data_IF_480648138164
#
_entry.id   IF_480648138164
#
_cell.length_a   1.000
_cell.length_b   1.000
_cell.length_c   1.000
_cell.angle_alpha   90.00
_cell.angle_beta   90.00
_cell.angle_gamma   90.00
#
_symmetry.space_group_name_H-M   'P 1'
#
loop_
_entity.id
_entity.type
_entity.pdbx_description
1 polymer ?
#
# COMPACT_ATOMS: atom_id res chain seq x y z
N UNK A 1 7.53 -11.32 12.39
CA UNK A 1 8.65 -11.95 11.76
C UNK A 1 8.39 -12.04 10.26
N UNK A 2 9.32 -11.96 9.67
CA UNK A 2 9.60 -11.76 8.03
C UNK A 2 9.32 -12.65 7.17
N UNK A 3 8.07 -12.66 6.58
CA UNK A 3 7.56 -13.36 5.21
C UNK A 3 8.47 -13.47 4.02
N UNK A 4 8.05 -13.93 2.71
CA UNK A 4 8.25 -14.05 1.71
C UNK A 4 6.63 -13.96 0.79
N UNK A 5 5.84 -13.30 -0.09
CA UNK A 5 4.85 -14.17 -1.03
C UNK A 5 5.79 -14.00 -2.40
N UNK A 6 5.79 -15.37 -2.13
CA UNK A 6 5.81 -15.31 -3.89
C UNK A 6 4.57 -15.29 -4.99
N UNK A 7 5.49 -14.65 -6.58
CA UNK A 7 4.53 -14.16 -7.81
C UNK A 7 3.73 -12.85 -7.14
N UNK A 8 4.31 -12.02 -6.73
CA UNK A 8 3.66 -10.84 -6.47
C UNK A 8 5.22 -9.52 -6.08
N UNK A 9 4.36 -7.90 -6.94
CA UNK A 9 5.05 -6.52 -6.47
C UNK A 9 4.08 -5.97 -5.86
N UNK A 10 4.49 -5.11 -5.07
CA UNK A 10 3.69 -4.07 -4.46
C UNK A 10 4.32 -2.83 -4.96
N UNK A 11 2.71 -2.09 -5.04
CA UNK A 11 2.59 -0.77 -6.04
C UNK A 11 1.75 0.11 -4.93
N UNK A 12 2.73 1.64 -4.93
CA UNK A 12 2.51 2.35 -4.40
C UNK A 12 1.49 3.38 -4.63
N UNK A 13 0.19 3.13 -4.08
CA UNK A 13 -1.05 3.86 -4.94
C UNK A 13 -1.76 4.65 -3.71
N UNK A 14 -3.23 5.23 -4.10
CA UNK A 14 -4.20 6.27 -3.27
C UNK A 14 -4.34 5.88 -2.13
N UNK A 15 -4.24 6.55 -1.01
CA UNK A 15 -5.12 6.14 0.25
C UNK A 15 -5.64 7.91 0.04
N UNK A 16 -7.07 7.68 0.77
CA UNK A 16 -7.70 8.60 1.18
C UNK A 16 -7.62 8.70 2.63
N UNK A 17 -6.63 9.02 3.19
CA UNK A 17 -6.55 9.19 4.91
C UNK A 17 -7.36 10.53 5.17
N UNK A 18 -8.17 10.64 5.91
CA UNK A 18 -9.16 11.96 6.15
C UNK A 18 -7.60 13.20 7.13
N UNK A 19 -7.21 13.47 5.48
CA UNK A 19 -6.29 14.85 5.81
C UNK A 19 -7.07 15.68 4.79
N UNK A 20 -7.73 16.64 5.72
CA UNK A 20 -7.99 17.79 4.96
C UNK A 20 -7.77 18.29 3.69
N UNK A 21 -8.47 18.30 2.48
CA UNK A 21 -7.70 19.26 1.43
C UNK A 21 -6.91 19.49 0.62
N UNK A 22 -5.71 19.33 1.46
CA UNK A 22 -4.36 19.52 0.95
C UNK A 22 -3.66 18.80 -0.33
N UNK A 23 -4.05 17.31 -0.36
CA UNK A 23 -3.51 16.21 -1.30
C UNK A 23 -3.98 16.62 -2.03
N UNK A 24 -4.99 17.33 -2.85
CA UNK A 24 -5.61 17.03 -4.30
C UNK A 24 -4.67 18.33 -5.26
N UNK A 25 -3.47 19.38 -4.42
CA UNK A 25 -3.14 19.52 -5.31
C UNK A 25 -1.63 19.36 -5.43
N UNK A 26 -1.36 18.07 -4.65
CA UNK A 26 -0.30 17.50 -5.12
C UNK A 26 0.17 16.14 -5.42
N UNK A 27 -1.25 15.53 -5.73
CA UNK A 27 -1.52 14.15 -6.50
C UNK A 27 -0.89 13.15 -5.58
N UNK A 28 -0.52 13.38 -4.80
CA UNK A 28 0.50 12.86 -3.06
C UNK A 28 -0.58 11.63 -2.55
N UNK A 29 -0.57 10.78 -2.63
CA UNK A 29 -1.42 9.66 -1.76
C UNK A 29 -0.55 8.47 -1.00
N UNK A 30 -1.13 7.67 -0.07
CA UNK A 30 -0.41 7.43 0.80
C UNK A 30 -0.86 5.44 1.24
N UNK A 31 -0.62 5.04 0.07
CA UNK A 31 -1.35 3.25 0.35
C UNK A 31 -0.22 2.46 -0.85
N UNK A 32 -0.44 1.19 -0.80
CA UNK A 32 0.66 0.29 -1.35
C UNK A 32 -0.50 -0.75 -1.10
N UNK A 33 -0.62 -1.31 -2.42
CA UNK A 33 -1.33 -2.44 -3.14
C UNK A 33 -0.47 -3.84 -3.86
N UNK A 34 -1.08 -4.74 -3.54
CA UNK A 34 -0.46 -5.79 -3.89
C UNK A 34 -1.02 -6.61 -5.40
N UNK A 35 -0.28 -6.53 -6.33
CA UNK A 35 -0.43 -7.09 -7.44
C UNK A 35 0.07 -8.69 -8.15
N UNK A 36 -0.72 -9.67 -8.63
CA UNK A 36 0.07 -11.05 -8.80
C UNK A 36 1.32 -10.41 -10.33
N UNK A 37 2.13 -11.04 -9.96
CA UNK A 37 3.54 -11.28 -11.16
C UNK A 37 4.29 -11.85 -11.14
N UNK A 38 4.53 -12.80 -11.72
CA UNK A 38 5.16 -14.20 -11.77
C UNK A 38 6.58 -13.93 -12.23
N UNK A 39 7.66 -14.85 -11.01
CA UNK A 39 8.82 -14.59 -10.85
C UNK A 39 8.95 -13.07 -9.84
N UNK A 40 8.53 -12.45 -9.45
CA UNK A 40 8.60 -11.40 -8.69
C UNK A 40 8.28 -12.08 -7.06
N UNK A 41 9.29 -11.40 -5.87
CA UNK A 41 8.31 -11.79 -4.82
C UNK A 41 8.60 -10.48 -3.97
N UNK A 42 8.13 -10.87 -3.17
CA UNK A 42 7.36 -9.04 -1.76
C UNK A 42 7.71 -10.04 -0.03
N UNK A 43 8.72 -9.25 0.19
CA UNK A 43 9.13 -9.36 1.81
C UNK A 43 7.88 -8.45 2.84
N UNK A 44 7.50 -9.25 3.49
CA UNK A 44 6.02 -8.40 4.21
C UNK A 44 6.14 -9.12 5.74
N UNK A 45 5.56 -8.16 6.30
CA UNK A 45 5.65 -8.82 8.19
C UNK A 45 4.46 -9.59 8.14
N UNK A 46 4.09 -10.66 8.64
CA UNK A 46 3.22 -10.99 8.88
C UNK A 46 2.36 -10.57 10.62
N UNK A 47 0.90 -10.13 10.73
CA UNK A 47 0.51 -9.79 11.74
C UNK A 47 -0.61 -10.46 12.12
N UNK A 48 -0.85 -10.96 13.69
CA UNK A 48 -2.39 -11.31 14.12
C UNK A 48 -3.30 -9.89 14.34
N UNK A 49 -4.68 -10.39 14.05
CA UNK A 49 -5.62 -9.81 14.14
C UNK A 49 -6.43 -10.62 14.98
N UNK A 50 -6.95 -10.07 15.95
CA UNK A 50 -8.19 -10.35 16.58
C UNK A 50 -9.41 -10.95 15.93
N UNK A 51 -10.07 -11.94 16.17
CA UNK A 51 -11.09 -12.23 15.32
C UNK A 51 -12.47 -10.80 15.31
N UNK A 52 -12.51 -10.47 16.54
CA UNK A 52 -13.68 -9.51 16.64
C UNK A 52 -13.07 -8.47 16.16
N UNK A 53 -11.83 -8.05 16.05
CA UNK A 53 -10.90 -6.47 14.81
C UNK A 53 -11.59 -6.85 13.44
N UNK A 54 -11.64 -7.87 13.35
CA UNK A 54 -11.65 -8.25 11.72
C UNK A 54 -12.60 -7.46 10.96
N UNK A 55 -14.14 -6.95 11.48
CA UNK A 55 -14.76 -6.59 10.63
C UNK A 55 -14.77 -4.76 10.58
N UNK A 56 -13.97 -4.18 11.77
CA UNK A 56 -13.28 -2.96 12.07
C UNK A 56 -11.99 -2.99 11.09
N UNK A 57 -11.58 -3.92 10.63
CA UNK A 57 -10.22 -3.63 9.62
C UNK A 57 -10.95 -3.85 8.85
N UNK A 58 -11.53 -4.62 7.87
CA UNK A 58 -12.50 -4.36 6.24
C UNK A 58 -13.20 -3.28 6.09
N UNK A 59 -13.52 -3.02 7.33
CA UNK A 59 -14.09 -1.66 6.68
C UNK A 59 -12.90 -0.51 6.80
N UNK A 60 -12.00 -0.43 7.52
CA UNK A 60 -11.19 1.01 7.24
C UNK A 60 -10.32 0.56 6.48
N UNK A 61 -9.64 -0.96 5.41
CA UNK A 61 -9.09 -1.11 4.35
C UNK A 61 -10.20 -1.37 3.48
N UNK A 62 -11.20 -0.50 3.51
CA UNK A 62 -12.52 -0.48 2.57
C UNK A 62 -12.01 -0.99 0.96
N UNK A 63 -10.78 -0.04 0.22
CA UNK A 63 -10.68 -0.24 -0.72
C UNK A 63 -9.78 -1.48 -1.64
N UNK A 64 -9.68 -2.08 -0.52
CA UNK A 64 -8.80 -3.40 -0.57
C UNK A 64 -9.69 -4.66 -0.79
N UNK A 65 -9.14 -5.53 -1.89
CA UNK A 65 -9.47 -6.42 -1.92
C UNK A 65 -8.50 -8.16 -1.24
N UNK A 66 -9.01 -8.48 -0.14
CA UNK A 66 -8.21 -9.34 0.98
C UNK A 66 -8.14 -10.43 -0.51
N UNK A 67 -6.76 -10.83 -0.72
CA UNK A 67 -6.40 -12.08 -1.01
C UNK A 67 -5.70 -13.10 0.33
N UNK A 68 -5.91 -14.09 -0.04
CA UNK A 68 -5.57 -15.70 1.18
C UNK A 68 -4.25 -16.03 0.34
N UNK A 69 -3.58 -15.71 1.07
CA UNK A 69 -1.68 -16.08 0.39
C UNK A 69 -1.15 -16.95 1.71
N UNK A 70 -0.46 -17.92 1.31
CA UNK A 70 0.46 -19.02 2.10
C UNK A 70 1.74 -18.38 2.24
N UNK A 71 2.07 -17.45 2.96
CA UNK A 71 3.32 -16.62 3.04
C UNK A 71 4.39 -17.95 3.26
N UNK A 72 5.63 -17.69 2.66
CA UNK A 72 7.50 -18.60 3.48
C UNK A 72 7.72 -17.73 4.59
N UNK A 73 8.95 -18.01 5.29
CA UNK A 73 10.07 -17.96 5.91
C UNK A 73 11.05 -17.30 4.85
N UNK A 74 11.93 -16.51 5.09
CA UNK A 74 13.61 -16.25 4.42
C UNK A 74 13.88 -17.68 4.25
N UNK A 75 13.51 -18.36 4.98
CA UNK A 75 14.33 -20.15 4.72
C UNK A 75 13.97 -21.13 3.33
N UNK A 76 12.75 -20.36 3.40
CA UNK A 76 11.86 -21.31 2.32
C UNK A 76 10.51 -21.95 2.95
N UNK A 77 10.19 -22.25 4.57
CA UNK A 77 9.67 -23.23 5.22
C UNK A 77 8.08 -22.19 5.29
N UNK A 78 7.39 -22.57 4.58
CA UNK A 78 5.96 -22.11 4.36
C UNK A 78 5.05 -21.52 6.03
N UNK A 79 4.15 -20.70 5.85
CA UNK A 79 3.83 -20.25 7.15
C UNK A 79 2.38 -21.24 7.44
N UNK A 80 2.55 -21.40 8.71
CA UNK A 80 1.49 -22.44 9.37
C UNK A 80 0.00 -22.29 8.85
N UNK A 81 -0.15 -21.32 8.71
CA UNK A 81 -1.72 -20.24 8.67
C UNK A 81 -1.62 -19.53 7.86
N UNK A 82 -2.50 -19.43 6.40
CA UNK A 82 -2.95 -18.16 5.59
C UNK A 82 -2.86 -17.14 6.23
N UNK A 83 -2.27 -15.78 5.39
CA UNK A 83 -2.24 -14.66 5.54
C UNK A 83 -3.46 -13.96 4.75
N UNK A 84 -3.46 -13.13 4.95
CA UNK A 84 -4.33 -11.68 3.87
C UNK A 84 -3.40 -10.99 3.46
N UNK A 85 -3.17 -10.62 2.16
CA UNK A 85 -2.58 -9.34 1.88
C UNK A 85 -3.89 -8.66 1.09
N UNK A 86 -3.57 -7.27 1.07
CA UNK A 86 -4.39 -5.85 0.20
C UNK A 86 -3.52 -6.03 -1.03
N UNK A 87 -5.21 -6.58 -2.22
CA UNK A 87 -4.97 -6.23 -2.71
C UNK A 87 -5.55 -5.54 -3.92
N UNK A 88 -5.31 -4.80 -5.49
CA UNK A 88 -6.10 -3.73 -5.83
C UNK A 88 -7.78 -4.53 -6.22
N UNK A 89 -8.79 -3.89 -6.25
CA UNK A 89 -9.58 -4.16 -7.28
C UNK A 89 -9.46 -3.32 -8.62
N UNK A 90 -10.20 -3.70 -9.86
CA UNK A 90 -10.53 -2.58 -10.84
C UNK A 90 -11.79 -1.49 -10.09
N UNK A 91 -11.80 -0.57 -10.88
CA UNK A 91 -12.96 0.27 -10.35
C UNK A 91 -14.43 -0.01 -10.70
N UNK A 92 -14.37 -1.06 -11.52
CA UNK A 92 -16.09 -2.15 -11.40
C UNK A 92 -16.10 -2.68 -11.06
N UNK A 93 -15.05 -3.87 -10.27
CA UNK A 93 -15.48 -4.41 -9.26
C UNK A 93 -15.53 -3.79 -7.89
N UNK A 94 -14.82 -2.84 -7.40
CA UNK A 94 -15.08 -2.24 -6.55
C UNK A 94 -16.19 -1.67 -6.61
N UNK A 95 -16.71 -0.80 -7.47
CA UNK A 95 -18.18 -0.82 -7.33
C UNK A 95 -19.17 -1.65 -7.37
N UNK A 96 -19.03 -2.58 -7.87
CA UNK A 96 -19.63 -4.15 -7.83
C UNK A 96 -19.67 -4.72 -6.22
N UNK A 97 -18.92 -4.37 -5.79
CA UNK A 97 -18.46 -5.45 -4.81
C UNK A 97 -18.63 -4.82 -3.63
N UNK A 98 -18.11 -3.71 -3.33
CA UNK A 98 -17.13 -2.78 -2.44
C UNK A 98 -18.75 -1.90 -2.28
N UNK A 99 -19.24 -1.25 -3.33
CA UNK A 99 -20.48 -0.19 -3.47
C UNK A 99 -21.27 -1.09 -3.85
N UNK A 100 -22.02 -2.43 -4.01
CA UNK A 100 -22.52 -3.65 -4.16
C UNK A 100 -23.50 -2.84 -5.23
N UNK A 101 -23.21 -2.15 -6.35
CA UNK A 101 -23.51 -1.60 -7.35
C UNK A 101 -24.22 -0.15 -6.79
N UNK A 102 -24.43 0.40 -6.01
CA UNK A 102 -24.91 1.85 -5.51
C UNK A 102 -24.30 2.93 -5.91
N UNK A 103 -24.68 3.72 -6.62
CA UNK A 103 -24.06 4.67 -6.76
C UNK A 103 -23.92 6.35 -6.04
N UNK A 104 -25.15 5.99 -5.16
CA UNK A 104 -24.83 6.62 -3.54
C UNK A 104 -23.68 6.22 -2.51
N UNK A 105 -23.67 5.34 -2.63
CA UNK A 105 -22.31 4.87 -1.82
C UNK A 105 -21.19 4.78 -2.37
N UNK A 106 -20.59 4.84 -4.02
CA UNK A 106 -19.78 5.24 -4.43
C UNK A 106 -19.66 6.90 -4.23
N UNK A 107 -20.83 7.69 -4.69
CA UNK A 107 -20.58 9.12 -4.39
C UNK A 107 -20.33 9.44 -2.98
N UNK A 108 -20.84 9.11 -1.75
CA UNK A 108 -20.40 9.15 -0.37
C UNK A 108 -18.71 8.95 0.19
N UNK A 109 -18.18 7.82 -0.90
CA UNK A 109 -16.83 7.51 -0.32
C UNK A 109 -15.67 8.72 -1.05
N UNK A 110 -16.14 8.70 -2.40
CA UNK A 110 -15.03 9.31 -3.67
C UNK A 110 -15.95 10.29 -4.32
N UNK A 111 -17.13 9.97 -4.45
CA UNK A 111 -18.09 11.32 -5.33
C UNK A 111 -17.50 12.92 -3.90
N UNK A 112 -17.56 13.06 -3.57
CA UNK A 112 -17.07 14.45 -2.98
C UNK A 112 -16.08 15.16 -3.31
N UNK A 113 -15.31 14.03 -3.72
CA UNK A 113 -13.91 14.31 -4.17
C UNK A 113 -13.12 14.68 -5.16
N UNK A 114 -14.49 14.49 -6.47
CA UNK A 114 -14.17 14.48 -7.52
C UNK A 114 -13.58 13.57 -8.16
N UNK A 115 -13.63 11.97 -7.74
CA UNK A 115 -12.57 10.85 -7.69
C UNK A 115 -13.61 10.53 -9.00
N UNK A 116 -12.92 9.86 -10.31
CA UNK A 116 -13.54 9.04 -11.31
C UNK A 116 -13.14 7.87 -11.16
N UNK A 117 -11.78 7.58 -11.09
CA UNK A 117 -11.43 6.51 -11.18
C UNK A 117 -10.06 6.55 -10.03
N UNK A 118 -10.35 5.42 -8.62
CA UNK A 118 -9.79 4.98 -7.88
C UNK A 118 -8.06 4.35 -7.76
N UNK A 119 -8.24 3.59 -9.32
CA UNK A 119 -6.96 2.89 -9.10
C UNK A 119 -6.35 3.26 -10.42
N UNK A 120 -5.24 4.43 -10.26
CA UNK A 120 -4.71 5.31 -10.92
C UNK A 120 -3.41 4.77 -11.14
N UNK A 121 -2.72 5.19 -12.21
CA UNK A 121 -1.50 5.09 -12.88
C UNK A 121 -0.18 6.34 -13.17
N UNK A 122 -1.23 7.40 -12.74
CA UNK A 122 -0.70 8.81 -12.69
C UNK A 122 0.04 9.65 -11.62
N UNK A 123 -0.26 8.15 -10.15
CA UNK A 123 -0.21 8.98 -9.09
C UNK A 123 0.94 8.90 -8.74
N UNK A 124 1.48 9.68 -7.62
CA UNK A 124 2.55 9.51 -7.15
C UNK A 124 2.73 9.41 -5.59
N UNK A 125 3.07 8.62 -5.08
CA UNK A 125 3.44 8.38 -3.35
C UNK A 125 3.53 9.60 -2.62
N UNK A 126 2.70 9.79 -1.46
CA UNK A 126 3.32 10.98 -0.67
C UNK A 126 4.47 10.82 0.54
N UNK A 127 4.98 11.78 -0.04
CA UNK A 127 6.26 11.25 0.42
C UNK A 127 6.32 11.38 2.25
N UNK A 128 5.83 11.58 2.79
CA UNK A 128 5.96 11.30 4.17
C UNK A 128 6.01 9.76 4.07
N UNK A 129 4.39 9.29 3.92
CA UNK A 129 4.52 8.03 3.92
C UNK A 129 5.32 6.95 3.36
N UNK A 130 5.69 7.38 2.20
CA UNK A 130 6.97 6.55 1.62
C UNK A 130 8.06 6.85 2.32
N UNK A 131 8.77 7.65 2.96
CA UNK A 131 9.78 7.80 3.95
C UNK A 131 9.62 6.98 5.34
N UNK A 132 7.98 6.68 5.61
CA UNK A 132 8.02 5.92 6.68
C UNK A 132 7.97 4.40 6.42
N UNK A 133 7.78 3.84 5.14
CA UNK A 133 7.76 2.46 4.37
C UNK A 133 9.21 2.11 4.08
N UNK A 134 10.02 3.12 3.69
CA UNK A 134 11.06 2.67 3.49
C UNK A 134 11.94 2.53 4.69
N UNK A 135 11.73 3.87 5.72
CA UNK A 135 12.68 3.59 6.85
C UNK A 135 11.85 1.78 7.81
N UNK A 136 10.60 1.79 7.86
CA UNK A 136 9.87 0.59 8.47
C UNK A 136 10.81 -0.52 7.71
N UNK A 137 11.07 -0.71 6.45
CA UNK A 137 11.97 -1.67 5.50
C UNK A 137 13.04 -1.90 6.25
N UNK A 138 13.93 -0.75 6.62
CA UNK A 138 15.38 -0.58 6.70
C UNK A 138 15.22 -0.93 8.29
N UNK A 139 14.34 -0.86 9.24
CA UNK A 139 14.13 -1.62 10.55
C UNK A 139 14.36 -2.37 10.73
N UNK A 140 13.84 -3.40 9.46
CA UNK A 140 13.26 -4.90 9.03
C UNK A 140 15.09 -5.65 8.80
N UNK A 141 15.84 -5.07 7.97
CA UNK A 141 16.95 -5.31 7.75
C UNK A 141 17.10 -5.25 6.23
N UNK A 142 18.22 -5.48 5.81
CA UNK A 142 18.66 -5.78 4.41
C UNK A 142 18.02 -6.13 3.51
N UNK A 143 17.97 -7.51 3.57
CA UNK A 143 16.69 -7.85 2.41
C UNK A 143 15.74 -7.56 2.43
N UNK A 144 14.77 -7.21 3.62
CA UNK A 144 13.40 -6.37 3.46
C UNK A 144 13.40 -4.84 2.98
N UNK A 145 15.04 -4.00 3.21
CA UNK A 145 15.14 -2.87 2.75
C UNK A 145 15.29 -2.85 1.42
N UNK A 146 16.00 -3.80 0.78
CA UNK A 146 16.58 -3.94 -0.82
C UNK A 146 15.37 -4.56 -1.53
N UNK A 147 14.28 -5.36 -1.01
CA UNK A 147 13.42 -5.52 -1.36
C UNK A 147 12.00 -4.56 -1.72
N UNK A 148 11.72 -4.12 -0.94
CA UNK A 148 10.80 -3.43 -0.96
C UNK A 148 11.56 -1.93 -2.03
N UNK A 149 12.58 -1.38 -2.32
CA UNK A 149 13.62 -0.56 -3.14
C UNK A 149 13.00 -1.16 -4.68
N UNK A 150 13.43 -2.01 -4.67
CA UNK A 150 13.34 -3.14 -5.90
C UNK A 150 12.34 -3.62 -6.40
N UNK A 151 11.56 -3.77 -5.57
CA UNK A 151 9.82 -5.01 -6.08
C UNK A 151 8.64 -4.11 -5.65
N UNK A 152 8.80 -2.69 -5.17
CA UNK A 152 7.94 -1.93 -4.88
C UNK A 152 8.04 -0.40 -6.02
N UNK A 153 6.34 -0.52 -6.92
CA UNK A 153 6.50 -0.08 -8.05
C UNK A 153 5.93 1.23 -7.92
N UNK A 154 5.81 2.31 -8.67
CA UNK A 154 5.16 3.56 -8.79
C UNK A 154 3.53 2.58 -9.16
N UNK A 155 2.75 3.84 -9.67
CA UNK A 155 1.56 3.79 -9.89
C UNK A 155 1.45 3.15 -11.90
N UNK A 156 2.66 3.39 -12.54
CA UNK A 156 2.69 2.91 -13.77
C UNK A 156 3.40 1.69 -13.94
N UNK A 157 3.48 0.91 -12.92
CA UNK A 157 4.20 -0.28 -12.85
C UNK A 157 5.74 -0.56 -13.70
N UNK A 158 6.57 0.53 -13.76
CA UNK A 158 7.73 0.20 -14.39
C UNK A 158 8.65 1.45 -13.22
N UNK A 159 8.65 2.25 -12.79
CA UNK A 159 9.77 2.74 -11.87
C UNK A 159 9.73 2.23 -10.40
N UNK A 160 10.32 1.81 -10.27
CA UNK A 160 11.15 1.36 -8.70
C UNK A 160 10.93 2.27 -7.76
N UNK A 161 10.94 2.12 -6.23
CA UNK A 161 10.82 3.14 -5.36
C UNK A 161 12.75 3.45 -5.52
N UNK A 162 13.33 2.61 -5.30
CA UNK A 162 14.88 2.92 -5.42
C UNK A 162 14.65 4.39 -7.12
N UNK A 163 14.87 4.09 -7.79
CA UNK A 163 14.80 5.07 -9.35
C UNK A 163 14.33 6.31 -9.18
N UNK A 164 12.87 5.67 -8.30
CA UNK A 164 11.82 7.01 -8.04
C UNK A 164 13.09 7.96 -6.98
N UNK A 165 13.42 7.05 -5.65
CA UNK A 165 14.51 8.24 -4.99
C UNK A 165 15.69 8.68 -5.62
N UNK A 166 15.83 8.40 -6.21
CA UNK A 166 17.39 8.45 -6.96
C UNK A 166 17.13 10.23 -7.92
N UNK A 167 15.60 10.22 -8.28
CA UNK A 167 15.43 10.93 -9.45
C UNK A 167 14.44 12.21 -8.47
N UNK A 168 13.02 11.62 -8.98
CA UNK A 168 12.29 12.95 -8.76
C UNK A 168 11.73 12.87 -7.35
N UNK A 169 11.75 11.48 -6.77
CA UNK A 169 11.99 11.68 -5.21
C UNK A 169 13.16 11.64 -4.46
N UNK A 170 14.33 12.62 -4.97
CA UNK A 170 14.74 13.15 -4.36
C UNK A 170 14.47 14.30 -2.72
N UNK A 171 15.38 14.00 -2.21
CA UNK A 171 14.91 14.52 -0.61
C UNK A 171 13.82 13.66 0.21
N UNK A 172 13.15 12.90 -0.23
CA UNK A 172 12.43 12.43 0.69
C UNK A 172 12.66 11.46 1.90
N UNK A 173 13.83 11.13 2.14
CA UNK A 173 14.86 10.89 3.09
C UNK A 173 15.38 11.81 4.38
N UNK A 174 15.46 13.12 3.33
CA UNK A 174 15.92 14.09 4.39
C UNK A 174 14.84 14.90 5.19
N UNK A 175 13.80 14.76 4.57
CA UNK A 175 12.48 15.24 5.21
C UNK A 175 11.90 14.70 6.94
N UNK A 176 11.52 15.70 7.26
CA UNK A 176 10.79 14.78 8.86
C UNK A 176 9.43 15.44 8.78
N UNK A 177 8.83 14.39 9.03
CA UNK A 177 7.04 14.53 9.20
C UNK A 177 7.18 15.75 10.26
N UNK A 178 5.64 16.82 9.62
CA UNK A 178 5.32 17.44 10.53
C UNK A 178 5.17 17.31 12.11
N UNK A 179 5.30 17.90 12.46
CA UNK A 179 5.02 17.60 14.77
C UNK A 179 4.06 16.73 14.70
N UNK A 180 2.96 17.38 14.08
CA UNK A 180 1.58 16.28 14.69
C UNK A 180 1.59 15.43 13.73
N UNK A 181 2.37 14.68 12.98
CA UNK A 181 2.56 13.41 12.33
C UNK A 181 3.61 12.55 12.70
N UNK A 182 4.87 13.39 13.62
CA UNK A 182 5.89 12.48 13.90
C UNK A 182 5.93 11.38 14.56
N UNK A 183 4.26 11.37 15.64
CA UNK A 183 4.53 9.59 16.20
C UNK A 183 3.62 8.87 15.39
N UNK A 184 3.48 9.08 14.38
CA UNK A 184 2.84 8.14 12.98
C UNK A 184 4.03 7.44 12.12
N UNK A 185 4.80 9.12 11.72
CA UNK A 185 5.75 8.53 9.99
C UNK A 185 6.92 9.10 10.81
N UNK A 186 7.43 8.86 11.80
CA UNK A 186 8.78 9.17 12.07
C UNK A 186 9.98 8.35 11.83
N UNK A 187 9.55 6.83 11.33
CA UNK A 187 10.36 5.73 11.37
C UNK A 187 10.22 5.00 12.54
#
# INVERSE_FOLDING_TARGET
MEFQVNCAYEIMRNIFLNLERAAFCSMEFSSLSVEPCEGELIIVTVFEIKEEEVPAFIEREHEFRFLAVVPEGLDGVPYANPAVVCARYSDEEYFQVRCKGSKEIYDQRYGRYNIDRIWRDDILPCRVYLRHCVLAAKNLGEPAYSNFLDHTYLGDRKTTIREYLATTGAGIMEEEPPESLKSRYGG
#
